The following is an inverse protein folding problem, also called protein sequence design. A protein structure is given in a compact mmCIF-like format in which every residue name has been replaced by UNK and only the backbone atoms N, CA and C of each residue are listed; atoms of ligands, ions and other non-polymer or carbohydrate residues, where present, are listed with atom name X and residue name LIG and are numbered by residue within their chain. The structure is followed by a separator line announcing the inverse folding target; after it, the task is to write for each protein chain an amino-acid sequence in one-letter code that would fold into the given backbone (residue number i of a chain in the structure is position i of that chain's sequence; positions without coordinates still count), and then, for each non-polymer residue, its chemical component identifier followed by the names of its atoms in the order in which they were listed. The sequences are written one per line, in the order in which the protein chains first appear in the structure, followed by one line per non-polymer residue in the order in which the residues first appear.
data_IF_305573639773
#
_entry.id   IF_305573639773
#
_cell.length_a   1.000
_cell.length_b   1.000
_cell.length_c   1.000
_cell.angle_alpha   90.00
_cell.angle_beta   90.00
_cell.angle_gamma   90.00
#
_symmetry.space_group_name_H-M   'P 1'
#
loop_
_entity.id
_entity.type
_entity.pdbx_description
1 polymer ?
#
# COMPACT_ATOMS: atom_id res chain seq x y z
N UNK A 1 -18.29 15.02 15.62
CA UNK A 1 -17.58 14.82 14.51
C UNK A 1 -16.35 15.41 14.40
N UNK A 2 -16.63 16.60 14.18
CA UNK A 2 -15.02 17.44 14.43
C UNK A 2 -14.07 17.05 15.85
N UNK A 3 -14.55 16.59 16.53
CA UNK A 3 -13.39 15.86 17.47
C UNK A 3 -13.07 14.71 17.12
N UNK A 4 -13.30 13.72 16.09
CA UNK A 4 -12.29 12.61 15.25
C UNK A 4 -10.75 13.56 14.95
N UNK A 5 -11.07 14.29 14.47
CA UNK A 5 -9.47 15.37 14.10
C UNK A 5 -8.86 15.86 15.13
N UNK A 6 -9.13 15.65 16.11
CA UNK A 6 -8.38 16.07 17.55
C UNK A 6 -7.13 14.62 17.26
N UNK A 7 -7.53 13.36 17.59
CA UNK A 7 -6.96 12.19 17.52
C UNK A 7 -5.66 12.08 16.28
N UNK A 8 -4.60 12.02 16.83
CA UNK A 8 -3.65 12.05 15.59
C UNK A 8 -3.63 10.86 14.61
N UNK A 9 -4.26 9.43 15.26
CA UNK A 9 -4.50 8.86 14.68
C UNK A 9 -5.40 9.31 12.76
N UNK A 10 -6.39 9.75 13.54
CA UNK A 10 -7.42 10.25 12.51
C UNK A 10 -6.60 11.16 11.48
N UNK A 11 -5.44 11.96 12.03
CA UNK A 11 -5.06 13.14 11.18
C UNK A 11 -4.13 12.15 10.28
N UNK A 12 -3.17 11.11 11.45
CA UNK A 12 -2.47 10.00 10.29
C UNK A 12 -3.01 9.80 9.20
N UNK A 13 -3.92 8.82 9.37
CA UNK A 13 -4.89 8.10 8.41
C UNK A 13 -5.42 8.99 7.50
N UNK A 14 -5.95 10.39 7.72
CA UNK A 14 -6.44 11.05 6.62
C UNK A 14 -5.35 11.90 5.67
N UNK A 15 -4.10 11.67 6.07
CA UNK A 15 -2.81 12.44 5.86
C UNK A 15 -2.41 10.67 4.37
N UNK A 16 -2.47 9.69 4.85
CA UNK A 16 -2.37 8.61 4.63
C UNK A 16 -3.10 8.24 3.52
N UNK A 17 -4.19 8.17 3.18
CA UNK A 17 -5.33 8.01 2.51
C UNK A 17 -5.18 9.09 1.71
N UNK A 18 -4.83 10.43 1.24
CA UNK A 18 -4.29 11.39 1.05
C UNK A 18 -3.30 11.20 -0.02
N UNK A 19 -2.44 10.63 0.25
CA UNK A 19 -0.78 10.48 -0.15
C UNK A 19 -1.49 9.38 -0.89
N UNK A 20 -2.04 8.46 -0.56
CA UNK A 20 -2.14 7.05 -0.96
C UNK A 20 -2.92 7.01 -2.64
N UNK A 21 -3.90 8.06 -2.11
CA UNK A 21 -5.20 8.21 -3.42
C UNK A 21 -4.29 8.87 -4.82
N UNK A 22 -3.54 9.90 -4.39
CA UNK A 22 -2.15 10.59 -5.15
C UNK A 22 -1.67 9.38 -6.07
N UNK A 23 -0.66 8.66 -5.27
CA UNK A 23 -0.09 7.44 -5.72
C UNK A 23 -0.96 6.80 -6.67
N UNK A 24 -1.83 5.93 -5.94
CA UNK A 24 -2.92 5.21 -6.92
C UNK A 24 -3.03 5.69 -7.89
N UNK A 25 -3.58 7.00 -7.85
CA UNK A 25 -4.41 7.81 -9.22
C UNK A 25 -3.33 7.69 -10.51
N UNK A 26 -1.90 8.25 -10.21
CA UNK A 26 -0.64 8.22 -11.20
C UNK A 26 -0.44 6.77 -11.38
N UNK A 27 -0.68 5.57 -10.58
CA UNK A 27 0.15 4.67 -10.83
C UNK A 27 -1.24 4.02 -11.78
N UNK A 28 -2.51 3.93 -11.03
CA UNK A 28 -3.53 3.19 -12.09
C UNK A 28 -3.98 4.01 -13.56
N UNK A 29 -3.46 5.09 -13.65
CA UNK A 29 -3.71 5.63 -15.23
C UNK A 29 -2.37 4.89 -15.73
N UNK A 30 -1.28 4.46 -15.61
CA UNK A 30 -0.34 3.96 -15.91
C UNK A 30 -0.49 2.73 -16.59
N UNK A 31 -0.81 1.94 -15.38
CA UNK A 31 -1.44 0.52 -15.65
C UNK A 31 -2.23 -0.10 -16.62
N UNK A 32 -3.29 0.83 -16.67
CA UNK A 32 -4.77 0.94 -17.35
C UNK A 32 -4.12 0.86 -19.26
N UNK A 33 -3.38 2.71 -19.37
CA UNK A 33 -2.50 2.47 -20.77
C UNK A 33 -1.73 1.27 -21.13
N UNK A 34 -0.72 1.08 -20.52
CA UNK A 34 -0.10 -0.31 -20.51
C UNK A 34 -0.91 -1.27 -20.87
N UNK A 35 -2.13 -1.54 -20.27
CA UNK A 35 -2.41 -2.99 -20.11
C UNK A 35 -2.27 -3.93 -19.06
N UNK A 36 -1.54 -3.59 -18.13
CA UNK A 36 -0.64 -4.60 -17.36
C UNK A 36 -1.19 -4.77 -16.22
N UNK A 37 -3.09 -4.44 -16.02
CA UNK A 37 -3.79 -4.51 -14.95
C UNK A 37 -3.39 -6.63 -14.31
N UNK A 38 -3.41 -7.18 -14.90
CA UNK A 38 -3.10 -8.21 -14.41
C UNK A 38 -2.02 -8.85 -13.49
N UNK A 39 -1.06 -7.86 -13.82
CA UNK A 39 0.17 -7.96 -13.39
C UNK A 39 0.43 -6.96 -11.82
N UNK A 40 -0.29 -6.38 -11.91
CA UNK A 40 -0.97 -5.53 -10.42
C UNK A 40 -1.39 -5.96 -9.53
N UNK A 41 -2.55 -7.36 -9.24
CA UNK A 41 -2.83 -7.99 -9.17
C UNK A 41 -2.21 -9.34 -8.29
N UNK A 42 -1.04 -9.80 -9.29
CA UNK A 42 -0.16 -10.41 -9.04
C UNK A 42 0.71 -10.15 -7.74
N UNK A 43 1.21 -9.07 -8.08
CA UNK A 43 2.20 -7.75 -7.51
C UNK A 43 1.61 -8.15 -5.91
N UNK A 44 0.03 -7.41 -5.86
CA UNK A 44 -0.54 -7.55 -4.43
C UNK A 44 -0.59 -8.44 -3.61
N UNK A 45 -0.95 -9.42 -4.31
CA UNK A 45 -0.57 -11.11 -3.99
C UNK A 45 0.45 -11.46 -3.04
N UNK A 46 1.89 -11.49 -4.02
CA UNK A 46 2.90 -11.52 -3.57
C UNK A 46 3.55 -10.45 -2.40
N UNK A 47 3.29 -9.18 -2.62
CA UNK A 47 3.55 -8.27 -1.26
C UNK A 47 2.74 -8.61 -0.10
N UNK A 48 1.34 -9.29 -0.09
CA UNK A 48 1.00 -9.72 1.02
C UNK A 48 1.93 -10.96 1.84
N UNK A 49 1.95 -11.86 1.12
CA UNK A 49 2.98 -13.27 1.01
C UNK A 49 4.51 -12.88 1.66
N UNK A 50 4.86 -11.37 0.70
CA UNK A 50 5.90 -11.21 1.98
C UNK A 50 6.24 -10.53 3.10
N UNK A 51 5.22 -10.02 2.98
CA UNK A 51 4.85 -9.27 4.76
C UNK A 51 4.69 -10.40 5.77
N UNK A 52 3.53 -11.45 5.25
CA UNK A 52 3.75 -12.40 6.17
C UNK A 52 4.56 -13.61 6.64
N UNK A 53 5.41 -13.40 5.44
CA UNK A 53 7.05 -14.17 5.62
C UNK A 53 8.17 -13.63 6.57
N UNK A 54 8.36 -12.29 6.00
CA UNK A 54 9.58 -11.16 6.87
C UNK A 54 8.60 -11.27 8.45
N UNK A 55 7.41 -10.90 8.93
CA UNK A 55 6.94 -11.27 10.02
C UNK A 55 7.17 -12.34 10.72
N UNK A 56 7.00 -13.33 9.91
CA UNK A 56 7.44 -15.07 10.52
C UNK A 56 8.97 -14.87 10.76
N UNK A 57 9.91 -14.53 10.13
CA UNK A 57 10.92 -14.36 10.41
C UNK A 57 11.76 -13.41 11.30
N UNK A 58 10.83 -12.37 11.72
CA UNK A 58 11.01 -11.49 13.14
C UNK A 58 11.81 -10.00 11.99
N UNK A 59 11.81 -10.22 10.88
CA UNK A 59 12.39 -9.00 9.88
C UNK A 59 11.21 -7.93 9.17
N UNK A 60 11.34 -6.66 9.49
CA UNK A 60 10.87 -5.73 9.02
C UNK A 60 9.95 -5.96 8.03
N UNK A 61 8.53 -5.54 8.32
CA UNK A 61 7.38 -6.04 7.27
C UNK A 61 7.53 -5.16 6.13
N UNK A 62 8.10 -3.96 6.09
CA UNK A 62 8.14 -3.02 4.97
C UNK A 62 9.40 -4.03 3.48
N UNK A 63 10.54 -4.37 4.07
CA UNK A 63 11.16 -5.24 3.91
C UNK A 63 11.02 -6.38 2.81
N UNK A 64 9.82 -7.24 3.41
CA UNK A 64 9.23 -8.37 2.65
C UNK A 64 8.35 -7.89 1.97
N UNK A 65 7.98 -6.77 1.79
CA UNK A 65 6.56 -6.21 0.97
C UNK A 65 7.69 -5.54 -0.48
N UNK A 66 8.42 -4.86 -0.05
CA UNK A 66 9.22 -4.72 -1.18
C UNK A 66 9.84 -5.71 -2.19
N UNK A 67 10.84 -6.85 -1.23
CA UNK A 67 11.55 -7.97 -1.94
C UNK A 67 10.35 -8.73 -2.93
N UNK A 68 9.27 -8.48 -2.69
CA UNK A 68 8.15 -10.02 -3.11
C UNK A 68 7.00 -9.01 -4.02
N UNK A 69 7.69 -7.67 -4.24
CA UNK A 69 6.55 -7.26 -5.02
C UNK A 69 7.43 -6.86 -6.32
#
# INVERSE_FOLDING_TARGET
MIEALQYTFFTNALLAGFLASMACGVIGSYVVVKRISALTGGISHSAFGGVGLAYFLGVNPLIGAVAFS
#
